data_IF_839114713848
#
_entry.id   IF_839114713848
#
_cell.length_a   1.000
_cell.length_b   1.000
_cell.length_c   1.000
_cell.angle_alpha   90.00
_cell.angle_beta   90.00
_cell.angle_gamma   90.00
#
_symmetry.space_group_name_H-M   'P 1'
#
loop_
_entity.id
_entity.type
_entity.pdbx_description
1 polymer ?
#
# COMPACT_ATOMS: atom_id res chain seq x y z
N UNK A 1 -7.79 -3.21 -7.29
CA UNK A 1 -8.93 -2.30 -6.81
C UNK A 1 -10.24 -3.06 -6.66
N UNK A 2 -10.15 -4.46 -6.59
CA UNK A 2 -11.92 -5.15 -6.02
C UNK A 2 -12.05 -4.76 -4.48
N UNK A 3 -10.77 -4.29 -3.31
CA UNK A 3 -11.60 -4.45 -2.03
C UNK A 3 -12.34 -2.66 -2.06
N UNK A 4 -11.65 -1.99 -2.41
CA UNK A 4 -11.96 -0.60 -2.20
C UNK A 4 -13.61 -0.41 -2.67
N UNK A 5 -13.92 -0.65 -3.70
CA UNK A 5 -15.15 -0.95 -4.58
C UNK A 5 -16.31 -2.35 -3.44
N UNK A 6 -15.43 -2.68 -2.81
CA UNK A 6 -16.71 -3.78 -1.92
C UNK A 6 -17.03 -3.18 -0.63
N UNK A 7 -16.35 -1.89 -0.48
CA UNK A 7 -16.79 -1.83 0.86
C UNK A 7 -17.36 -0.25 0.71
N UNK A 8 -17.45 0.75 -0.45
CA UNK A 8 -18.40 1.46 -1.64
C UNK A 8 -19.93 0.46 -1.56
N UNK A 9 -19.92 0.05 -2.11
CA UNK A 9 -20.75 -1.33 -2.21
C UNK A 9 -21.85 -1.45 -1.54
N UNK A 10 -21.10 -1.84 0.05
CA UNK A 10 -22.19 -2.20 1.52
C UNK A 10 -22.17 -0.31 2.01
N UNK A 11 -21.57 0.72 1.77
CA UNK A 11 -21.86 1.48 2.18
C UNK A 11 -22.98 1.96 1.10
N UNK A 12 -23.25 1.31 0.08
CA UNK A 12 -24.35 2.03 -0.57
C UNK A 12 -24.12 3.25 -1.46
N UNK A 13 -22.77 3.53 -1.48
CA UNK A 13 -22.04 4.94 -2.11
C UNK A 13 -21.30 3.99 -3.33
N UNK A 14 -21.57 4.84 -4.54
CA UNK A 14 -20.88 4.33 -5.57
C UNK A 14 -19.55 5.02 -5.30
N UNK A 15 -18.01 4.42 -5.87
CA UNK A 15 -16.94 4.72 -5.60
C UNK A 15 -17.07 5.51 -7.30
N UNK A 16 -16.65 7.08 -7.16
CA UNK A 16 -16.25 7.62 -8.48
C UNK A 16 -14.95 7.72 -8.94
N UNK A 17 -14.45 6.80 -9.10
CA UNK A 17 -13.01 6.69 -9.56
C UNK A 17 -13.11 7.02 -11.01
N UNK A 18 -12.15 8.58 -11.27
CA UNK A 18 -12.07 9.41 -12.58
C UNK A 18 -10.78 8.93 -13.16
N UNK A 19 -9.85 8.41 -12.29
CA UNK A 19 -8.42 7.93 -13.24
C UNK A 19 -8.07 7.20 -12.51
N UNK A 20 -7.15 6.27 -13.28
CA UNK A 20 -6.37 5.06 -12.83
C UNK A 20 -4.81 5.50 -13.01
N UNK A 21 -3.99 5.01 -12.55
CA UNK A 21 -2.54 5.49 -12.87
C UNK A 21 -1.71 3.96 -11.96
N UNK A 22 -1.06 3.69 -12.78
CA UNK A 22 -0.11 2.36 -13.21
C UNK A 22 1.18 2.78 -12.15
N UNK A 23 1.32 3.99 -11.50
CA UNK A 23 2.67 3.73 -10.26
C UNK A 23 1.65 4.70 -9.19
N UNK A 24 2.27 5.35 -7.95
CA UNK A 24 2.11 5.53 -6.74
C UNK A 24 2.73 7.15 -7.13
N UNK A 25 3.75 7.21 -7.95
CA UNK A 25 4.50 8.48 -8.33
C UNK A 25 3.82 9.32 -9.32
N UNK A 26 3.24 8.63 -10.12
CA UNK A 26 2.06 9.32 -11.01
C UNK A 26 0.49 10.02 -10.31
N UNK A 27 0.77 8.98 -9.52
CA UNK A 27 -0.59 9.79 -8.58
C UNK A 27 -0.26 10.70 -7.56
N UNK A 28 1.05 10.47 -7.08
CA UNK A 28 1.28 11.85 -6.39
C UNK A 28 1.41 12.58 -7.17
N UNK A 29 1.67 12.97 -8.34
CA UNK A 29 2.09 14.49 -9.27
C UNK A 29 0.81 14.40 -9.49
N UNK A 30 -0.55 13.88 -9.80
CA UNK A 30 -1.75 14.23 -10.06
C UNK A 30 -2.26 14.76 -8.77
N UNK A 31 -2.03 14.44 -7.59
CA UNK A 31 -2.50 14.86 -6.74
C UNK A 31 -1.78 16.14 -5.95
N UNK A 32 -0.50 16.52 -5.86
CA UNK A 32 0.15 17.61 -6.41
C UNK A 32 -0.04 18.92 -7.39
N UNK A 33 -0.64 18.45 -8.70
CA UNK A 33 -1.05 19.62 -9.75
C UNK A 33 -2.51 19.34 -9.50
N UNK A 34 -3.73 19.29 -8.23
CA UNK A 34 -4.85 19.66 -7.73
C UNK A 34 -5.81 18.72 -8.82
N UNK A 35 -5.52 17.63 -9.07
CA UNK A 35 -6.39 16.84 -10.10
C UNK A 35 -7.90 16.51 -9.22
N UNK A 36 -7.11 15.65 -8.22
CA UNK A 36 -8.05 15.42 -6.48
C UNK A 36 -7.32 14.73 -5.98
N UNK A 37 -7.59 13.29 -5.44
CA UNK A 37 -7.10 12.68 -3.74
C UNK A 37 -6.87 11.35 -4.38
N UNK A 38 -6.00 10.97 -3.72
CA UNK A 38 -5.81 9.38 -4.24
C UNK A 38 -5.47 8.58 -2.72
N UNK A 39 -5.73 7.41 -2.84
CA UNK A 39 -5.54 6.38 -1.55
C UNK A 39 -4.68 5.74 -2.23
N UNK A 40 -3.03 5.21 -1.18
CA UNK A 40 -2.19 4.33 -1.31
C UNK A 40 -1.20 4.09 -0.41
N UNK A 41 -0.52 3.45 -0.24
CA UNK A 41 0.24 2.83 0.68
C UNK A 41 1.00 3.79 1.70
N UNK A 42 0.77 4.14 2.65
CA UNK A 42 1.38 5.03 3.65
C UNK A 42 3.23 5.41 3.21
N UNK A 43 3.51 4.31 3.19
CA UNK A 43 5.50 3.77 3.01
C UNK A 43 5.80 4.81 1.31
N UNK A 44 4.53 4.81 0.63
CA UNK A 44 4.70 5.20 -0.83
C UNK A 44 4.53 6.52 -0.63
N UNK A 45 3.38 7.20 0.13
CA UNK A 45 3.23 8.65 0.71
C UNK A 45 3.67 9.59 1.45
N UNK A 46 4.41 8.91 2.02
CA UNK A 46 5.62 9.15 2.92
C UNK A 46 6.69 9.67 2.07
N UNK A 47 7.02 8.87 1.23
CA UNK A 47 8.15 9.19 0.46
C UNK A 47 8.20 10.32 -0.45
N UNK A 48 7.15 10.08 -1.36
CA UNK A 48 6.53 11.36 -1.86
C UNK A 48 6.84 12.60 -1.43
N UNK A 49 5.85 12.66 0.19
CA UNK A 49 5.33 14.05 0.76
C UNK A 49 6.59 14.46 0.97
N UNK A 50 7.84 14.05 1.15
CA UNK A 50 9.16 14.95 1.82
C UNK A 50 9.46 15.43 0.35
N UNK A 51 9.33 15.68 -0.69
CA UNK A 51 9.24 16.00 -1.98
C UNK A 51 8.47 16.82 -2.42
N UNK A 52 7.35 16.40 -2.62
CA UNK A 52 6.11 16.88 -3.59
C UNK A 52 5.22 17.79 -2.24
N UNK A 53 4.11 18.89 -2.84
CA UNK A 53 3.74 19.24 -2.13
C UNK A 53 2.31 18.71 -1.87
N UNK A 54 2.59 17.42 -1.36
CA UNK A 54 1.14 16.92 -0.62
C UNK A 54 0.87 16.54 0.38
N UNK A 55 -0.52 16.80 0.67
CA UNK A 55 -0.91 16.44 2.47
C UNK A 55 -1.01 14.70 2.92
N UNK A 56 -0.51 14.03 3.91
CA UNK A 56 -1.36 12.95 3.94
C UNK A 56 -2.36 12.63 5.24
N UNK A 57 -3.17 12.09 4.96
CA UNK A 57 -4.37 11.91 5.94
C UNK A 57 -4.38 10.57 6.25
N UNK A 58 -4.14 10.05 7.57
CA UNK A 58 -4.16 8.95 7.73
C UNK A 58 -5.66 8.15 8.01
N UNK A 59 -5.92 7.16 7.12
CA UNK A 59 -7.49 6.14 7.40
C UNK A 59 -7.53 5.35 8.52
N UNK A 60 -8.49 5.58 9.21
CA UNK A 60 -8.46 4.83 10.48
C UNK A 60 -9.49 3.98 10.26
N UNK A 61 -9.99 3.20 9.29
CA UNK A 61 -10.55 1.92 8.97
C UNK A 61 -10.08 0.91 9.21
N UNK A 62 -10.34 -0.24 9.84
CA UNK A 62 -9.74 -1.45 10.09
C UNK A 62 -8.96 -2.02 8.69
N UNK A 63 -9.51 -1.36 7.63
CA UNK A 63 -9.46 -2.17 6.27
C UNK A 63 -7.72 -1.27 5.19
N UNK A 64 -7.54 0.04 6.46
CA UNK A 64 -6.44 0.60 5.49
C UNK A 64 -5.16 -0.06 6.16
N UNK A 65 -5.40 -1.46 6.97
CA UNK A 65 -4.38 -2.09 7.36
C UNK A 65 -3.96 -2.85 6.52
N UNK A 66 -2.71 -3.20 5.35
CA UNK A 66 -2.87 -4.19 4.34
C UNK A 66 -1.81 -4.92 5.17
N UNK A 67 -1.94 -6.08 5.47
CA UNK A 67 -1.03 -7.41 5.36
C UNK A 67 -0.20 -7.75 3.92
N UNK A 68 0.90 -7.87 4.47
CA UNK A 68 1.81 -7.90 3.16
C UNK A 68 2.55 -9.93 3.39
N UNK A 69 2.07 -10.66 2.49
CA UNK A 69 2.13 -11.80 2.53
C UNK A 69 3.63 -12.28 1.71
N UNK A 70 4.69 -13.54 2.78
CA UNK A 70 5.13 -14.08 1.65
C UNK A 70 4.69 -15.44 1.14
N UNK A 71 4.73 -15.49 -0.26
CA UNK A 71 3.99 -16.96 -1.24
C UNK A 71 4.94 -17.28 -1.67
N UNK A 72 5.09 -18.68 -0.94
CA UNK A 72 5.64 -19.85 -1.03
C UNK A 72 4.84 -21.45 -1.64
N UNK A 73 5.32 -21.91 -2.53
CA UNK A 73 4.59 -23.22 -3.12
C UNK A 73 4.94 -24.08 -1.86
N UNK A 74 5.96 -24.36 -1.27
CA UNK A 74 6.33 -25.35 -0.39
C UNK A 74 7.87 -24.82 0.80
N UNK A 75 8.18 -24.78 1.79
CA UNK A 75 8.72 -23.50 2.17
C UNK A 75 10.31 -24.86 2.41
N UNK A 76 9.62 -26.11 2.56
CA UNK A 76 10.63 -27.21 2.53
C UNK A 76 11.51 -27.62 1.00
N UNK A 77 11.16 -26.98 -0.18
CA UNK A 77 11.38 -27.48 -1.24
C UNK A 77 12.48 -26.28 -1.92
N UNK A 78 12.16 -25.14 -1.15
CA UNK A 78 13.12 -23.75 -1.11
C UNK A 78 14.81 -23.75 -1.27
N UNK A 79 15.37 -23.85 -1.95
CA UNK A 79 16.64 -23.62 -1.68
C UNK A 79 17.19 -22.77 -0.26
N UNK A 80 18.26 -22.96 -0.26
CA UNK A 80 18.77 -22.59 1.06
C UNK A 80 18.77 -21.01 1.04
N UNK A 81 19.25 -20.34 -0.15
CA UNK A 81 19.53 -18.63 -0.04
C UNK A 81 17.79 -18.29 -0.22
N UNK A 82 17.15 -18.97 -0.81
CA UNK A 82 15.67 -18.28 -0.60
C UNK A 82 14.74 -18.29 0.69
N UNK A 83 15.30 -19.46 1.71
CA UNK A 83 15.09 -19.36 3.17
C UNK A 83 15.63 -18.14 3.67
N UNK A 84 16.94 -17.81 3.44
CA UNK A 84 17.64 -17.14 3.89
C UNK A 84 16.78 -15.87 3.65
N UNK A 85 16.78 -15.30 2.43
CA UNK A 85 15.86 -13.97 1.98
C UNK A 85 14.49 -14.27 2.55
N UNK A 86 13.53 -15.31 2.59
CA UNK A 86 12.69 -14.74 3.61
C UNK A 86 12.65 -14.64 5.22
N UNK A 87 13.53 -15.13 5.94
CA UNK A 87 14.45 -15.21 7.33
C UNK A 87 14.70 -13.58 7.18
N UNK A 88 15.38 -13.02 6.28
CA UNK A 88 15.40 -11.94 6.28
C UNK A 88 14.38 -10.77 6.05
N UNK A 89 13.59 -11.12 5.24
CA UNK A 89 12.46 -10.43 5.12
C UNK A 89 10.99 -10.33 5.77
N UNK A 90 11.12 -11.02 6.95
CA UNK A 90 10.58 -11.28 7.92
C UNK A 90 10.77 -10.71 9.46
N UNK A 91 11.90 -10.86 9.12
CA UNK A 91 13.02 -10.38 9.87
C UNK A 91 12.37 -8.69 10.46
N UNK A 92 13.04 -7.85 8.85
CA UNK A 92 12.63 -6.73 8.40
C UNK A 92 10.96 -5.98 8.72
N UNK A 93 10.51 -6.99 8.01
CA UNK A 93 8.90 -6.86 8.50
C UNK A 93 8.85 -5.98 9.68
N UNK A 94 8.78 -7.28 10.87
CA UNK A 94 8.95 -7.13 12.16
C UNK A 94 9.74 -5.75 12.71
N UNK A 95 10.76 -5.29 12.10
CA UNK A 95 11.41 -4.06 12.79
C UNK A 95 10.70 -2.97 12.04
N UNK A 96 10.01 -2.85 11.45
CA UNK A 96 9.26 -1.47 10.65
C UNK A 96 7.60 -1.95 10.99
N UNK A 97 6.94 -2.77 11.70
CA UNK A 97 6.35 -3.28 12.57
C UNK A 97 6.24 -2.27 13.71
N UNK A 98 7.32 -2.38 14.80
CA UNK A 98 7.78 -1.88 15.86
C UNK A 98 7.71 -0.84 15.73
N UNK A 99 8.00 0.01 14.85
CA UNK A 99 8.73 1.74 14.35
C UNK A 99 7.30 2.46 14.27
N UNK A 100 6.05 1.83 14.38
CA UNK A 100 5.05 2.67 13.28
C UNK A 100 4.00 2.72 14.70
#
# INVERSE_FOLDING_TARGET
MTWLNRECEQLNKPLKVRIQVSSFESACRMIEAGVGVGVLPESAARRHARSMAIRLVPLSDAWALRSMQICVRSLDELPNFARDLIDLLSEDARLAGASS
#
